data_IF_218385456018
#
_entry.id   IF_218385456018
#
_cell.length_a   1.000
_cell.length_b   1.000
_cell.length_c   1.000
_cell.angle_alpha   90.00
_cell.angle_beta   90.00
_cell.angle_gamma   90.00
#
_symmetry.space_group_name_H-M   'P 1'
#
loop_
_entity.id
_entity.type
_entity.pdbx_description
1 polymer ?
#
# COMPACT_ATOMS: atom_id res chain seq x y z
N UNK A 1 57.47 -1.87 -18.23
CA UNK A 1 56.89 -2.41 -17.37
C UNK A 1 56.32 -4.03 -17.57
N UNK A 2 56.59 -4.66 -17.48
CA UNK A 2 55.53 -6.11 -18.51
C UNK A 2 54.40 -6.07 -17.47
N UNK A 3 53.26 -5.99 -18.34
CA UNK A 3 51.94 -5.81 -17.22
C UNK A 3 52.19 -7.63 -16.37
N UNK A 4 52.60 -8.52 -17.01
CA UNK A 4 52.69 -9.92 -16.18
C UNK A 4 53.47 -10.05 -14.87
N UNK A 5 54.58 -9.31 -14.95
CA UNK A 5 55.49 -8.56 -13.72
C UNK A 5 54.20 -8.01 -12.41
N UNK A 6 53.94 -7.08 -12.81
CA UNK A 6 53.26 -6.56 -11.73
C UNK A 6 51.73 -7.08 -11.47
N UNK A 7 51.21 -8.12 -12.34
CA UNK A 7 50.12 -8.97 -11.56
C UNK A 7 50.66 -10.15 -10.56
N UNK A 8 52.13 -10.67 -11.08
CA UNK A 8 52.64 -11.48 -10.49
C UNK A 8 52.50 -11.06 -8.82
N UNK A 9 53.20 -9.73 -8.48
CA UNK A 9 53.51 -9.28 -7.44
C UNK A 9 52.57 -8.53 -6.68
N UNK A 10 51.48 -8.50 -7.23
CA UNK A 10 50.26 -8.28 -6.39
C UNK A 10 49.18 -9.04 -6.61
N UNK A 11 49.54 -10.27 -6.83
CA UNK A 11 48.32 -11.65 -7.16
C UNK A 11 47.55 -11.82 -5.77
N UNK A 12 47.68 -10.95 -4.29
CA UNK A 12 46.66 -11.13 -3.39
C UNK A 12 45.99 -9.88 -3.06
N UNK A 13 46.62 -8.77 -3.36
CA UNK A 13 45.60 -7.50 -3.91
C UNK A 13 44.70 -7.44 -4.80
N UNK A 14 44.91 -8.46 -6.07
CA UNK A 14 43.95 -8.80 -7.20
C UNK A 14 43.05 -9.54 -6.78
N UNK A 15 43.53 -10.51 -6.13
CA UNK A 15 42.34 -12.13 -5.33
C UNK A 15 41.14 -11.01 -4.25
N UNK A 16 41.90 -10.20 -3.26
CA UNK A 16 41.07 -9.20 -2.57
C UNK A 16 40.10 -8.40 -3.49
N UNK A 17 40.29 -7.49 -4.29
CA UNK A 17 39.62 -7.06 -5.17
C UNK A 17 38.51 -7.51 -5.80
N UNK A 18 38.98 -8.83 -6.49
CA UNK A 18 37.97 -9.87 -6.90
C UNK A 18 37.21 -10.72 -6.23
N UNK A 19 37.38 -10.67 -5.08
CA UNK A 19 36.50 -11.38 -4.05
C UNK A 19 35.59 -10.30 -3.64
N UNK A 20 36.15 -9.02 -3.41
CA UNK A 20 35.03 -7.63 -3.22
C UNK A 20 34.40 -7.42 -4.32
N UNK A 21 34.34 -7.55 -4.86
CA UNK A 21 33.62 -7.22 -6.87
C UNK A 21 32.58 -8.47 -7.03
N UNK A 22 33.36 -10.07 -6.43
CA UNK A 22 32.14 -11.01 -6.34
C UNK A 22 31.04 -10.64 -5.11
N UNK A 23 31.59 -10.45 -3.88
CA UNK A 23 30.31 -9.88 -3.07
C UNK A 23 29.74 -9.01 -3.00
N UNK A 24 30.66 -7.88 -3.81
CA UNK A 24 29.25 -6.53 -4.11
C UNK A 24 28.48 -7.27 -5.18
N UNK A 25 28.50 -7.89 -5.80
CA UNK A 25 27.99 -8.68 -7.11
C UNK A 25 26.78 -9.66 -7.13
N UNK A 26 27.11 -10.58 -5.44
CA UNK A 26 26.36 -10.85 -4.95
C UNK A 26 25.07 -9.68 -4.26
N UNK A 27 26.29 -9.43 -3.63
CA UNK A 27 25.14 -8.02 -2.53
C UNK A 27 24.07 -7.40 -3.23
N UNK A 28 24.67 -7.06 -4.64
CA UNK A 28 23.39 -6.20 -5.14
C UNK A 28 22.61 -7.28 -6.08
N UNK A 29 22.85 -8.85 -6.25
CA UNK A 29 21.43 -10.01 -6.88
C UNK A 29 20.81 -9.88 -5.42
N UNK A 30 21.38 -10.13 -4.03
CA UNK A 30 20.58 -10.64 -3.02
C UNK A 30 19.16 -8.91 -3.22
N UNK A 31 19.95 -8.07 -3.58
CA UNK A 31 18.84 -6.58 -3.79
C UNK A 31 17.87 -6.48 -5.05
N UNK A 32 18.17 -7.40 -5.92
CA UNK A 32 17.13 -7.62 -6.88
C UNK A 32 15.66 -8.41 -6.47
N UNK A 33 15.61 -7.61 -5.19
CA UNK A 33 13.61 -7.73 -5.25
C UNK A 33 12.94 -6.60 -6.03
N UNK A 34 12.46 -7.77 -6.75
CA UNK A 34 11.34 -7.04 -7.65
C UNK A 34 10.78 -5.84 -7.72
N UNK A 35 10.83 -5.03 -8.81
CA UNK A 35 9.81 -3.98 -9.41
C UNK A 35 8.12 -4.30 -9.40
N UNK A 36 7.30 -3.81 -9.30
CA UNK A 36 6.24 -3.66 -9.40
C UNK A 36 6.30 -2.06 -10.18
N UNK A 37 6.48 -2.24 -11.47
CA UNK A 37 7.02 -1.47 -12.34
C UNK A 37 5.00 -0.33 -12.58
N UNK A 38 4.97 0.99 -12.18
CA UNK A 38 3.82 1.63 -12.15
C UNK A 38 3.41 1.99 -13.79
N UNK A 39 2.43 1.26 -14.04
CA UNK A 39 1.29 1.45 -15.84
C UNK A 39 0.86 2.58 -15.85
N UNK A 40 0.32 3.33 -14.66
CA UNK A 40 -0.75 4.14 -14.59
C UNK A 40 -0.58 4.91 -13.32
N UNK A 41 -1.02 5.81 -13.37
CA UNK A 41 -1.54 6.57 -11.74
C UNK A 41 -2.86 6.34 -11.08
N UNK A 42 -3.82 5.74 -11.65
CA UNK A 42 -5.27 5.61 -11.04
C UNK A 42 -5.54 4.25 -10.85
N UNK A 43 -5.21 3.46 -9.61
CA UNK A 43 -5.59 2.61 -9.19
C UNK A 43 -6.84 2.23 -9.14
N UNK A 44 -7.42 2.97 -8.63
CA UNK A 44 -9.03 2.42 -8.32
C UNK A 44 -10.01 3.33 -8.54
N UNK A 45 -11.13 3.00 -9.82
CA UNK A 45 -11.99 3.87 -10.32
C UNK A 45 -12.94 3.80 -9.50
N UNK A 46 -13.31 5.33 -9.01
CA UNK A 46 -14.57 5.62 -8.03
C UNK A 46 -15.61 6.19 -9.00
N UNK A 47 -17.16 5.85 -8.58
CA UNK A 47 -18.44 6.35 -9.21
C UNK A 47 -19.48 6.37 -8.43
N UNK A 48 -20.19 7.48 -8.19
CA UNK A 48 -21.20 8.06 -7.56
C UNK A 48 -22.99 6.84 -8.48
N UNK A 49 -22.70 5.86 -7.69
CA UNK A 49 -23.19 4.89 -8.41
C UNK A 49 -25.27 4.94 -8.31
N UNK A 50 -25.38 5.46 -6.97
CA UNK A 50 -26.52 5.47 -5.88
C UNK A 50 -26.83 5.88 -4.98
N UNK A 51 -28.21 6.85 -4.83
CA UNK A 51 -28.67 7.18 -3.67
C UNK A 51 -29.24 5.65 -2.89
N UNK A 52 -29.42 6.22 -1.54
CA UNK A 52 -30.28 5.10 -0.47
C UNK A 52 -31.05 6.28 0.29
N UNK A 53 -32.65 6.36 0.44
CA UNK A 53 -33.21 7.21 1.11
C UNK A 53 -34.35 6.15 1.12
N UNK A 54 -34.67 6.07 3.10
CA UNK A 54 -36.47 5.70 3.28
C UNK A 54 -36.32 3.89 2.85
N UNK A 55 -35.36 3.33 2.88
CA UNK A 55 -35.43 2.17 2.34
C UNK A 55 -35.45 1.57 0.94
N UNK A 56 -35.69 2.73 0.18
CA UNK A 56 -35.29 2.86 -1.43
C UNK A 56 -34.05 3.53 -2.41
N UNK A 57 -33.77 2.55 -3.35
CA UNK A 57 -32.66 2.61 -3.84
C UNK A 57 -32.93 3.37 -5.22
N UNK A 58 -31.83 4.55 -5.32
CA UNK A 58 -32.25 5.78 -6.75
C UNK A 58 -30.86 5.82 -7.40
N UNK A 59 -30.85 4.94 -8.79
CA UNK A 59 -30.09 5.22 -9.16
C UNK A 59 -30.26 4.62 -11.14
N UNK A 60 -28.87 4.96 -12.11
CA UNK A 60 -29.48 5.01 -13.35
C UNK A 60 -30.76 3.53 -13.57
N UNK A 61 -30.79 2.62 -13.24
CA UNK A 61 -30.65 1.90 -13.15
C UNK A 61 -32.37 1.64 -11.84
N UNK A 62 -32.47 2.13 -10.93
CA UNK A 62 -33.51 1.79 -10.06
C UNK A 62 -33.80 3.32 -10.11
N UNK A 63 -35.74 3.44 -10.60
CA UNK A 63 -36.62 4.58 -10.12
C UNK A 63 -37.75 4.29 -10.24
N UNK A 64 -37.99 3.93 -8.70
CA UNK A 64 -39.18 3.81 -8.20
C UNK A 64 -40.30 4.49 -8.15
N UNK A 65 -41.57 4.19 -8.58
CA UNK A 65 -42.45 5.52 -8.46
C UNK A 65 -42.51 5.94 -7.86
N UNK A 66 -42.08 5.70 -6.40
CA UNK A 66 -42.16 7.05 -5.61
C UNK A 66 -41.33 6.63 -4.11
N UNK A 67 -40.40 7.26 -3.38
CA UNK A 67 -39.72 7.82 -2.31
C UNK A 67 -39.89 8.59 -1.76
N UNK A 68 -39.28 8.24 -0.38
CA UNK A 68 -39.17 9.63 0.53
C UNK A 68 -37.93 10.38 0.76
N UNK A 69 -37.58 11.46 0.91
CA UNK A 69 -36.60 12.01 1.22
C UNK A 69 -37.08 12.91 2.73
N UNK A 70 -36.76 13.14 3.80
CA UNK A 70 -37.39 13.15 5.05
C UNK A 70 -39.13 12.95 5.25
N UNK A 71 -39.53 14.04 5.09
CA UNK A 71 -41.12 13.91 4.73
C UNK A 71 -41.81 14.53 3.78
N UNK A 72 -40.93 14.94 2.67
CA UNK A 72 -42.19 14.25 1.47
C UNK A 72 -41.70 13.35 0.94
N UNK A 73 -43.10 12.76 0.30
CA UNK A 73 -43.17 11.66 -0.54
C UNK A 73 -42.85 12.29 -2.14
N UNK A 74 -42.05 11.95 -3.11
CA UNK A 74 -41.50 12.44 -4.46
C UNK A 74 -41.48 11.42 -5.34
N UNK A 75 -41.77 11.47 -6.79
CA UNK A 75 -41.91 11.11 -7.84
C UNK A 75 -40.61 10.84 -8.65
N UNK A 76 -40.14 9.74 -9.08
CA UNK A 76 -38.91 9.94 -10.08
C UNK A 76 -39.52 10.05 -11.22
N UNK A 77 -40.68 10.01 -11.63
CA UNK A 77 -40.87 10.42 -12.90
C UNK A 77 -41.10 12.15 -13.06
N UNK A 78 -40.93 12.41 -11.69
CA UNK A 78 -40.98 14.42 -11.85
C UNK A 78 -39.39 15.30 -11.61
N UNK A 79 -38.57 14.28 -11.10
CA UNK A 79 -37.42 14.34 -10.97
C UNK A 79 -37.24 15.29 -12.45
N UNK A 80 -36.41 16.27 -12.29
CA UNK A 80 -35.76 17.13 -12.94
C UNK A 80 -34.57 16.73 -13.42
N UNK A 81 -33.25 16.08 -12.57
CA UNK A 81 -32.39 15.63 -12.57
C UNK A 81 -32.43 14.06 -11.86
N UNK A 82 -31.30 13.19 -12.92
CA UNK A 82 -31.44 11.66 -12.03
C UNK A 82 -30.20 11.13 -13.43
N UNK A 83 -29.19 11.74 -12.29
CA UNK A 83 -27.75 11.53 -13.21
C UNK A 83 -26.57 10.58 -12.11
N UNK A 84 -25.82 9.68 -11.76
CA UNK A 84 -24.92 8.69 -11.48
C UNK A 84 -23.99 8.52 -12.40
N UNK A 85 -22.84 8.97 -12.13
CA UNK A 85 -22.15 8.43 -12.47
C UNK A 85 -20.37 9.07 -12.16
N UNK A 86 -19.24 9.45 -12.72
CA UNK A 86 -18.46 10.33 -12.41
C UNK A 86 -18.75 11.45 -11.55
N UNK A 87 -19.65 12.25 -11.80
CA UNK A 87 -20.56 13.17 -11.26
C UNK A 87 -21.93 12.68 -10.64
N UNK A 88 -22.70 13.10 -9.54
CA UNK A 88 -23.80 13.26 -9.26
C UNK A 88 -24.98 14.40 -9.66
N UNK A 89 -25.78 13.89 -9.61
CA UNK A 89 -26.70 15.09 -10.03
C UNK A 89 -28.31 14.87 -10.04
N UNK A 90 -28.65 15.07 -8.69
CA UNK A 90 -30.20 14.56 -8.64
C UNK A 90 -30.57 15.45 -7.93
N UNK A 91 -31.94 15.88 -8.46
CA UNK A 91 -33.16 16.80 -8.31
C UNK A 91 -34.45 15.58 -7.99
N UNK A 92 -34.65 15.21 -7.06
CA UNK A 92 -36.06 14.24 -6.72
C UNK A 92 -37.68 15.02 -7.40
N UNK A 93 -37.64 16.30 -7.58
CA UNK A 93 -38.62 16.81 -8.46
C UNK A 93 -38.64 18.22 -9.46
N UNK A 94 -39.59 18.53 -9.43
CA UNK A 94 -39.61 19.41 -10.54
C UNK A 94 -38.62 20.56 -10.82
N UNK A 95 -38.32 21.16 -11.46
CA UNK A 95 -36.92 22.23 -11.97
C UNK A 95 -38.00 23.16 -11.34
N UNK A 96 -37.28 24.09 -10.51
CA UNK A 96 -37.60 25.52 -9.72
C UNK A 96 -38.55 25.06 -8.44
N UNK A 97 -38.70 23.57 -7.95
CA UNK A 97 -39.75 23.37 -7.42
C UNK A 97 -39.76 22.22 -6.29
N UNK A 98 -39.61 22.80 -5.15
CA UNK A 98 -39.48 21.76 -3.89
C UNK A 98 -37.41 21.62 -3.07
N UNK A 99 -37.54 21.00 -3.93
CA UNK A 99 -35.96 20.67 -3.49
C UNK A 99 -34.53 20.73 -4.35
N UNK A 100 -33.69 21.09 -3.82
CA UNK A 100 -32.34 21.80 -4.80
C UNK A 100 -31.81 20.70 -4.88
N UNK A 101 -31.35 20.88 -6.43
CA UNK A 101 -30.33 19.61 -6.73
C UNK A 101 -29.12 18.94 -5.72
N UNK A 102 -28.89 17.98 -5.48
CA UNK A 102 -27.95 17.45 -4.68
C UNK A 102 -26.69 17.14 -5.93
N UNK A 103 -25.60 17.83 -5.90
CA UNK A 103 -24.68 17.45 -6.48
C UNK A 103 -23.10 17.06 -6.08
N UNK A 104 -22.97 16.19 -6.69
CA UNK A 104 -21.21 16.04 -6.22
C UNK A 104 -20.36 15.79 -7.05
N UNK A 105 -19.49 16.03 -7.43
CA UNK A 105 -17.80 15.39 -7.75
C UNK A 105 -16.93 15.04 -7.24
N UNK A 106 -15.65 14.46 -7.82
CA UNK A 106 -14.58 14.16 -7.42
C UNK A 106 -13.43 14.21 -8.34
N UNK A 107 -12.26 14.14 -7.54
CA UNK A 107 -11.13 13.71 -8.25
C UNK A 107 -10.89 12.08 -9.11
N UNK A 108 -10.09 12.02 -9.67
CA UNK A 108 -9.73 10.48 -9.76
C UNK A 108 -9.19 10.17 -8.49
N UNK A 109 -9.42 8.56 -8.05
CA UNK A 109 -8.44 8.12 -7.07
C UNK A 109 -6.81 8.30 -7.56
N UNK A 110 -5.48 8.88 -7.51
CA UNK A 110 -4.46 9.33 -7.85
C UNK A 110 -3.30 8.53 -6.32
N UNK A 111 -2.66 7.57 -7.18
CA UNK A 111 -1.53 7.32 -6.22
C UNK A 111 -0.76 8.25 -6.65
N UNK A 112 -0.18 8.82 -4.91
CA UNK A 112 1.31 9.37 -4.25
C UNK A 112 2.42 8.78 -4.78
N UNK A 113 3.05 9.42 -5.53
CA UNK A 113 4.20 8.88 -6.36
C UNK A 113 5.39 9.37 -5.46
N UNK A 114 5.43 10.44 -4.38
CA UNK A 114 6.08 10.65 -3.53
C UNK A 114 6.55 9.73 -2.41
N UNK A 115 5.51 8.90 -2.06
CA UNK A 115 5.46 7.88 -1.13
C UNK A 115 5.73 6.98 -1.46
N UNK A 116 6.74 6.21 -0.78
CA UNK A 116 7.58 4.93 -1.24
C UNK A 116 6.33 3.79 -1.07
N UNK A 117 5.84 2.48 -1.21
CA UNK A 117 4.80 1.85 -1.24
C UNK A 117 5.59 0.81 0.00
N UNK A 118 4.64 0.19 1.01
CA UNK A 118 5.16 -0.97 2.01
C UNK A 118 4.97 -2.16 1.44
N UNK A 119 6.36 -2.60 1.62
CA UNK A 119 6.19 -4.42 1.17
C UNK A 119 6.12 -5.05 2.23
N UNK A 120 5.72 -5.65 1.40
CA UNK A 120 5.28 -7.47 2.89
C UNK A 120 5.42 -8.80 1.68
N UNK A 121 6.55 -10.09 2.34
CA UNK A 121 6.92 -11.07 1.31
C UNK A 121 6.15 -12.14 2.53
N UNK A 122 5.82 -13.41 1.90
CA UNK A 122 5.57 -14.69 2.90
C UNK A 122 5.52 -15.85 1.95
N UNK A 123 5.41 -16.71 2.35
CA UNK A 123 5.86 -18.02 1.75
C UNK A 123 4.86 -19.17 2.79
N UNK A 124 4.05 -20.12 1.74
CA UNK A 124 3.01 -21.11 2.28
C UNK A 124 3.60 -22.41 1.48
N UNK A 125 4.16 -23.51 2.81
CA UNK A 125 4.20 -24.32 2.34
C UNK A 125 3.14 -25.55 2.22
N UNK A 126 3.37 -26.02 0.79
CA UNK A 126 1.97 -27.10 0.62
C UNK A 126 2.28 -28.67 0.42
N UNK A 127 3.18 -28.72 1.35
CA UNK A 127 3.92 -30.28 1.23
C UNK A 127 4.26 -30.48 -0.25
N UNK A 128 4.80 -31.63 -0.20
CA UNK A 128 4.93 -32.91 -0.90
C UNK A 128 3.97 -33.17 -2.20
N UNK A 129 3.69 -32.71 -3.48
CA UNK A 129 2.98 -33.25 -4.39
C UNK A 129 3.39 -33.84 -5.62
N UNK A 130 2.64 -34.85 -6.04
CA UNK A 130 3.42 -35.83 -7.11
C UNK A 130 2.84 -34.71 -8.68
N UNK A 131 4.20 -34.51 -9.49
CA UNK A 131 3.21 -34.18 -10.62
C UNK A 131 2.88 -34.85 -11.57
N UNK A 132 2.99 -34.60 -13.02
CA UNK A 132 2.10 -35.07 -13.62
C UNK A 132 2.77 -36.09 -14.51
N UNK A 133 4.56 -36.01 -14.43
CA UNK A 133 5.06 -36.90 -15.24
C UNK A 133 6.21 -37.75 -13.40
N UNK A 134 4.94 -37.88 -12.76
CA UNK A 134 5.27 -38.91 -11.63
C UNK A 134 6.20 -38.50 -10.84
N UNK A 135 6.58 -37.27 -11.11
CA UNK A 135 7.93 -36.93 -9.66
C UNK A 135 7.52 -36.07 -8.88
N UNK A 136 8.04 -36.45 -7.05
CA UNK A 136 7.36 -35.66 -6.54
C UNK A 136 8.27 -34.62 -5.91
N UNK A 137 7.59 -33.49 -5.80
CA UNK A 137 8.27 -32.13 -5.77
C UNK A 137 7.78 -31.26 -4.66
N UNK A 138 8.08 -30.89 -3.39
CA UNK A 138 7.73 -29.82 -2.83
C UNK A 138 7.08 -28.77 -3.53
N UNK A 139 5.76 -28.40 -2.90
CA UNK A 139 4.80 -27.19 -3.15
C UNK A 139 4.63 -26.34 -2.52
N UNK A 140 5.11 -24.83 -3.01
CA UNK A 140 5.36 -23.54 -2.20
C UNK A 140 4.92 -22.52 -2.72
N UNK A 141 3.63 -21.79 -2.25
CA UNK A 141 3.41 -20.59 -2.23
C UNK A 141 3.73 -19.33 -1.88
N UNK A 142 4.64 -18.61 -2.62
CA UNK A 142 4.72 -17.26 -2.81
C UNK A 142 4.12 -16.36 -2.92
N UNK A 143 4.04 -15.27 -1.83
CA UNK A 143 3.08 -13.59 -2.14
C UNK A 143 4.26 -12.68 -1.69
N UNK A 144 3.61 -11.30 -2.00
CA UNK A 144 4.30 -10.34 -2.47
C UNK A 144 2.97 -9.20 -2.39
N UNK A 145 3.09 -8.60 -1.10
CA UNK A 145 1.90 -7.23 -1.03
C UNK A 145 2.83 -5.90 -1.23
N UNK A 146 2.12 -5.29 -1.90
CA UNK A 146 2.47 -3.70 -2.31
C UNK A 146 1.34 -3.05 -1.66
N UNK A 147 1.53 -2.24 -0.86
CA UNK A 147 0.38 -1.10 -0.30
C UNK A 147 0.86 0.24 -0.59
N UNK A 148 0.05 0.82 -1.73
CA UNK A 148 0.38 2.11 -1.95
C UNK A 148 -0.12 3.26 -1.59
N UNK A 149 -0.27 4.04 -1.47
CA UNK A 149 -1.15 5.25 -0.78
C UNK A 149 -1.30 6.24 -1.97
N UNK A 150 -2.60 6.58 -1.86
CA UNK A 150 -3.39 7.40 -3.16
C UNK A 150 -4.24 8.67 -2.60
N UNK A 151 -4.20 9.40 -3.15
CA UNK A 151 -5.12 10.78 -2.79
C UNK A 151 -6.31 10.91 -3.64
N UNK A 152 -7.63 11.23 -2.47
CA UNK A 152 -8.64 11.24 -3.45
C UNK A 152 -9.42 12.87 -2.68
N UNK A 153 -10.23 13.05 -3.72
CA UNK A 153 -10.94 14.27 -2.96
C UNK A 153 -12.64 13.96 -3.58
N UNK A 154 -13.45 14.52 -3.27
CA UNK A 154 -14.78 14.65 -3.29
C UNK A 154 -15.45 15.86 -2.53
N UNK A 155 -16.33 16.32 -3.65
CA UNK A 155 -16.73 17.67 -3.42
C UNK A 155 -18.99 17.35 -3.74
N UNK A 156 -19.07 18.11 -2.22
CA UNK A 156 -20.99 17.72 -2.35
C UNK A 156 -21.44 19.13 -2.14
N UNK A 157 -22.14 19.18 -2.57
CA UNK A 157 -23.01 20.96 -3.04
C UNK A 157 -24.32 21.28 -2.94
N UNK A 158 -25.02 21.70 -2.65
CA UNK A 158 -26.92 22.20 -3.13
C UNK A 158 -26.53 23.20 -4.13
N UNK A 159 -27.49 23.17 -5.01
CA UNK A 159 -27.97 24.11 -6.06
C UNK A 159 -29.55 24.31 -6.47
N UNK A 160 -29.62 25.58 -7.04
CA UNK A 160 -31.06 26.05 -6.97
C UNK A 160 -31.29 27.31 -6.97
N UNK A 161 -32.26 27.45 -7.52
CA UNK A 161 -32.96 29.07 -7.36
C UNK A 161 -33.29 29.21 -5.74
N UNK A 162 -33.70 30.19 -5.63
CA UNK A 162 -34.73 30.53 -4.31
C UNK A 162 -35.69 30.08 -3.69
N UNK A 163 -36.42 29.77 -5.05
CA UNK A 163 -37.60 28.57 -4.36
C UNK A 163 -37.40 27.37 -3.95
N UNK A 164 -35.91 26.73 -4.74
CA UNK A 164 -35.85 25.29 -3.94
C UNK A 164 -35.02 25.41 -2.48
N UNK A 165 -34.77 27.18 -2.16
CA UNK A 165 -33.91 26.79 -0.61
C UNK A 165 -34.89 26.93 0.41
N UNK A 166 -36.54 26.97 0.24
CA UNK A 166 -37.53 26.83 0.94
C UNK A 166 -38.91 27.08 0.48
N UNK A 167 -39.98 26.30 0.80
CA UNK A 167 -41.37 26.96 0.62
C UNK A 167 -41.29 27.98 1.77
N UNK A 168 -42.26 29.05 1.46
CA UNK A 168 -42.49 30.28 2.17
C UNK A 168 -44.22 30.39 2.00
N UNK A 169 -44.06 30.88 3.44
CA UNK A 169 -46.16 30.68 4.00
C UNK A 169 -46.51 32.47 3.77
N UNK A 170 -47.94 32.59 3.66
CA UNK A 170 -48.29 33.86 3.37
C UNK A 170 -47.69 34.68 4.22
N UNK A 171 -47.40 34.66 5.31
CA UNK A 171 -47.21 35.70 5.73
C UNK A 171 -45.02 36.44 5.61
N UNK A 172 -44.68 35.85 4.81
CA UNK A 172 -43.31 35.84 4.23
C UNK A 172 -42.44 34.59 5.03
N UNK A 173 -43.04 34.14 6.30
CA UNK A 173 -41.86 33.16 7.07
C UNK A 173 -41.74 31.81 6.20
N UNK A 174 -41.01 31.18 7.09
CA UNK A 174 -40.32 29.50 6.44
C UNK A 174 -41.81 28.28 6.62
N UNK A 175 -42.69 28.27 5.86
CA UNK A 175 -42.94 26.94 5.70
C UNK A 175 -42.66 25.94 6.24
N UNK A 176 -41.36 25.28 5.29
CA UNK A 176 -40.98 24.44 5.59
C UNK A 176 -39.30 24.26 4.72
N UNK A 177 -38.31 23.87 5.16
CA UNK A 177 -36.96 23.48 3.96
C UNK A 177 -36.49 22.31 4.21
N UNK A 178 -35.84 21.91 2.19
CA UNK A 178 -35.42 20.92 2.08
C UNK A 178 -34.41 20.35 2.79
N UNK A 179 -34.31 19.48 3.15
CA UNK A 179 -33.43 18.58 3.81
C UNK A 179 -32.61 16.95 3.01
N UNK A 180 -31.70 17.20 2.66
CA UNK A 180 -31.07 15.95 2.47
C UNK A 180 -30.33 14.63 3.58
N UNK A 181 -31.53 14.96 5.01
CA UNK A 181 -30.88 14.33 5.62
C UNK A 181 -31.46 12.92 6.08
N UNK A 182 -30.39 11.76 5.99
CA UNK A 182 -30.98 10.34 5.66
C UNK A 182 -30.81 9.78 4.83
N UNK A 183 -30.24 10.86 3.88
CA UNK A 183 -29.84 9.94 2.35
C UNK A 183 -28.01 9.52 2.64
N UNK A 184 -27.89 8.58 2.13
CA UNK A 184 -26.62 7.50 2.04
C UNK A 184 -26.33 7.85 0.47
N UNK A 185 -25.07 8.19 -0.05
CA UNK A 185 -24.35 8.18 -1.48
C UNK A 185 -23.28 7.40 -1.44
N UNK A 186 -23.73 6.88 -2.35
CA UNK A 186 -23.20 5.03 -2.86
C UNK A 186 -22.58 5.14 -3.68
N UNK A 187 -21.17 5.02 -3.54
CA UNK A 187 -19.62 4.94 -4.88
C UNK A 187 -19.51 3.40 -4.39
N UNK A 188 -19.55 2.90 -5.71
CA UNK A 188 -18.51 1.84 -6.69
C UNK A 188 -17.01 2.47 -6.48
N UNK A 189 -16.57 1.01 -6.06
CA UNK A 189 -14.75 1.34 -6.32
C UNK A 189 -14.84 0.23 -6.93
N UNK A 190 -13.96 -0.04 -8.36
CA UNK A 190 -13.62 -0.52 -9.19
C UNK A 190 -11.82 -0.51 -9.72
N UNK A 191 -11.33 -1.88 -9.05
CA UNK A 191 -9.63 -1.73 -9.17
C UNK A 191 -9.58 -1.87 -10.73
N UNK A 192 -8.41 -1.08 -10.53
CA UNK A 192 -7.55 -0.96 -11.68
C UNK A 192 -6.73 -1.35 -12.39
N UNK A 193 -6.15 -2.02 -13.24
CA UNK A 193 -4.37 -2.76 -13.21
C UNK A 193 -3.45 -1.46 -13.43
N UNK A 194 -2.97 -0.78 -12.51
CA UNK A 194 -1.77 0.37 -12.43
C UNK A 194 -0.34 0.18 -11.94
N UNK A 195 -0.44 -1.56 -11.48
CA UNK A 195 1.36 -1.79 -11.28
C UNK A 195 1.34 -3.42 -12.18
N UNK A 196 2.42 -3.52 -12.41
CA UNK A 196 2.64 -5.11 -12.85
C UNK A 196 4.13 -5.43 -12.17
N UNK A 197 4.43 -6.51 -11.98
CA UNK A 197 5.62 -7.27 -11.57
C UNK A 197 6.62 -7.87 -12.47
N UNK A 198 7.72 -7.36 -12.27
CA UNK A 198 8.69 -8.14 -13.20
C UNK A 198 8.45 -9.12 -13.63
N UNK A 199 8.62 -10.45 -12.46
CA UNK A 199 8.80 -11.42 -12.59
C UNK A 199 6.97 -12.52 -12.85
N UNK A 200 6.09 -11.46 -12.73
CA UNK A 200 5.23 -12.08 -13.55
C UNK A 200 4.10 -13.14 -12.50
N UNK A 201 3.43 -12.87 -11.51
CA UNK A 201 3.09 -13.77 -11.13
C UNK A 201 2.08 -14.56 -11.58
N UNK A 202 1.71 -15.63 -11.29
CA UNK A 202 0.66 -16.47 -11.81
C UNK A 202 -0.58 -15.87 -11.58
N UNK A 203 -0.98 -15.25 -10.70
CA UNK A 203 -2.20 -14.24 -10.09
C UNK A 203 -2.21 -12.99 -9.70
N UNK A 204 -2.42 -11.86 -10.00
CA UNK A 204 -2.62 -10.80 -9.02
C UNK A 204 -4.07 -10.33 -8.81
N UNK A 205 -3.68 -9.89 -7.30
CA UNK A 205 -4.69 -9.38 -7.03
C UNK A 205 -4.82 -7.46 -6.77
N UNK A 206 -6.03 -6.79 -6.46
CA UNK A 206 -5.96 -5.66 -6.67
C UNK A 206 -7.48 -5.78 -5.13
N UNK A 207 -7.08 -4.66 -4.07
CA UNK A 207 -8.30 -4.27 -3.47
C UNK A 207 -7.79 -3.28 -2.31
N UNK A 208 -8.83 -1.99 -2.46
CA UNK A 208 -9.15 -1.08 -1.24
C UNK A 208 -8.98 -1.17 0.32
N UNK A 209 -7.95 -0.93 0.85
CA UNK A 209 -7.36 -1.29 2.65
C UNK A 209 -8.33 -0.48 3.16
N UNK A 210 -7.92 0.49 3.20
CA UNK A 210 -8.36 1.79 4.26
C UNK A 210 -8.28 2.99 3.59
N UNK A 211 -9.62 3.85 4.07
CA UNK A 211 -10.27 5.27 3.12
C UNK A 211 -9.82 5.85 4.26
N UNK A 212 -9.64 7.30 4.86
CA UNK A 212 -9.32 7.34 5.68
C UNK A 212 -9.39 9.10 5.49
N UNK A 213 -10.25 10.09 5.78
CA UNK A 213 -10.89 11.83 6.20
C UNK A 213 -9.79 12.61 6.75
N UNK A 214 -8.85 13.29 5.23
CA UNK A 214 -7.61 13.81 5.98
C UNK A 214 -8.18 15.68 6.68
N UNK A 215 -8.73 16.15 5.90
CA UNK A 215 -9.16 17.15 5.53
C UNK A 215 -10.40 17.37 5.15
N UNK A 216 -11.76 18.42 5.59
CA UNK A 216 -12.91 18.82 4.88
C UNK A 216 -12.50 20.72 5.03
N UNK A 217 -12.65 20.75 3.74
CA UNK A 217 -13.64 22.24 3.58
C UNK A 217 -14.99 22.81 3.38
N UNK A 218 -15.49 23.61 4.40
CA UNK A 218 -16.74 23.98 4.31
C UNK A 218 -16.89 25.18 3.64
N UNK A 219 -17.56 25.45 1.98
CA UNK A 219 -18.03 26.69 1.89
C UNK A 219 -19.55 27.09 1.85
N UNK A 220 -19.60 27.78 1.40
CA UNK A 220 -21.18 27.98 0.84
C UNK A 220 -21.68 29.36 -0.46
N UNK A 221 -22.23 29.32 -1.14
CA UNK A 221 -22.98 29.93 -2.03
C UNK A 221 -24.02 30.85 -1.38
N UNK A 222 -23.80 32.22 -1.67
CA UNK A 222 -24.82 33.43 -1.19
C UNK A 222 -25.93 33.39 -2.61
N UNK A 223 -27.01 34.15 -2.29
CA UNK A 223 -27.94 34.79 -3.48
C UNK A 223 -27.20 35.61 -4.57
N UNK A 224 -25.88 36.25 -4.22
CA UNK A 224 -25.46 36.75 -5.49
C UNK A 224 -24.58 36.00 -6.24
N UNK A 225 -24.25 34.95 -5.68
CA UNK A 225 -23.37 33.74 -6.48
C UNK A 225 -21.77 33.61 -5.84
N UNK A 226 -21.62 34.13 -4.93
CA UNK A 226 -20.47 34.74 -4.17
C UNK A 226 -20.33 33.26 -3.42
N UNK A 227 -19.40 32.86 -3.50
CA UNK A 227 -18.05 31.76 -2.78
C UNK A 227 -17.88 32.32 -1.08
N UNK A 228 -18.52 31.86 -0.46
CA UNK A 228 -18.22 32.15 1.07
C UNK A 228 -17.40 31.07 1.71
N UNK A 229 -15.89 31.05 1.69
CA UNK A 229 -14.98 29.48 2.42
C UNK A 229 -15.53 29.54 3.91
N UNK A 230 -15.48 28.79 3.94
CA UNK A 230 -15.26 28.82 5.74
C UNK A 230 -16.56 29.26 6.58
N UNK A 231 -17.28 29.44 6.01
CA UNK A 231 -18.47 30.27 6.42
C UNK A 231 -19.21 29.00 7.51
N UNK A 232 -19.03 30.08 8.75
CA UNK A 232 -19.58 29.56 10.41
C UNK A 232 -20.94 29.80 10.23
N UNK A 233 -21.78 29.84 9.35
CA UNK A 233 -23.04 30.04 9.32
C UNK A 233 -23.95 28.42 8.70
N UNK A 234 -23.14 28.54 7.64
CA UNK A 234 -23.42 26.88 6.82
C UNK A 234 -22.93 25.92 7.98
N UNK A 235 -21.98 25.80 8.54
CA UNK A 235 -21.43 24.47 9.50
C UNK A 235 -22.28 23.82 10.27
N UNK A 236 -23.44 24.80 10.83
CA UNK A 236 -24.43 24.62 11.54
C UNK A 236 -25.28 23.38 10.42
N UNK A 237 -25.42 23.63 8.88
CA UNK A 237 -26.88 22.77 8.31
C UNK A 237 -25.57 21.76 7.37
N UNK A 238 -24.41 21.38 7.82
CA UNK A 238 -23.86 20.50 7.54
C UNK A 238 -23.76 19.25 7.89
N UNK A 239 -23.81 18.06 8.19
CA UNK A 239 -23.38 17.08 9.11
C UNK A 239 -23.46 15.70 8.49
N UNK A 240 -22.55 14.97 8.41
CA UNK A 240 -22.04 14.04 7.18
C UNK A 240 -21.44 13.50 8.31
N UNK A 241 -21.23 11.75 7.21
CA UNK A 241 -20.14 10.72 7.78
C UNK A 241 -20.02 10.09 6.29
N UNK A 242 -18.33 10.06 6.84
CA UNK A 242 -17.61 10.87 7.62
C UNK A 242 -17.49 12.49 7.77
N UNK A 243 -17.17 13.37 8.73
CA UNK A 243 -17.25 14.63 8.86
C UNK A 243 -15.58 15.16 9.49
N UNK A 244 -14.78 13.64 10.55
CA UNK A 244 -13.75 14.49 11.23
C UNK A 244 -12.74 13.61 10.51
N UNK A 245 -11.51 14.73 11.06
CA UNK A 245 -10.04 14.18 10.39
C UNK A 245 -9.97 12.69 11.02
N UNK A 246 -9.76 11.79 10.60
CA UNK A 246 -8.98 10.10 10.53
C UNK A 246 -10.21 9.62 10.71
N UNK A 247 -11.61 9.78 10.41
CA UNK A 247 -12.98 9.23 10.45
C UNK A 247 -12.05 8.32 9.01
N UNK A 248 -13.14 7.25 9.00
CA UNK A 248 -12.92 5.48 8.15
C UNK A 248 -14.03 5.73 7.19
N UNK A 249 -14.18 5.30 5.89
CA UNK A 249 -15.26 5.07 5.41
C UNK A 249 -15.17 3.33 5.20
N UNK A 250 -16.84 2.97 5.72
CA UNK A 250 -16.64 1.49 5.67
C UNK A 250 -16.39 1.10 3.75
N UNK A 251 -15.60 0.22 3.86
CA UNK A 251 -15.20 -1.04 2.39
C UNK A 251 -16.29 -1.77 2.63
N UNK A 252 -17.51 -1.95 1.59
CA UNK A 252 -18.26 -3.36 1.61
C UNK A 252 -18.21 -3.92 0.41
N UNK A 253 -18.35 -5.40 0.55
CA UNK A 253 -17.97 -6.42 -0.78
C UNK A 253 -19.38 -6.33 -1.89
N UNK A 254 -20.58 -5.43 -1.00
CA UNK A 254 -21.90 -5.63 -1.66
C UNK A 254 -22.29 -4.03 -1.27
N UNK A 255 -23.09 -3.92 -2.27
CA UNK A 255 -23.80 -2.34 -2.18
C UNK A 255 -25.03 -2.69 -1.48
N UNK A 256 -25.27 -1.88 -0.31
CA UNK A 256 -25.67 -2.26 1.05
C UNK A 256 -25.60 -3.31 1.89
N UNK A 257 -24.22 -3.99 1.80
CA UNK A 257 -24.09 -4.96 2.56
C UNK A 257 -23.70 -4.69 3.93
N UNK A 258 -23.29 -5.65 5.07
CA UNK A 258 -23.16 -5.14 6.37
C UNK A 258 -21.43 -4.76 6.25
N UNK A 259 -20.78 -4.03 6.99
CA UNK A 259 -19.57 -4.43 6.51
C UNK A 259 -18.73 -5.36 6.87
N UNK A 260 -18.36 -6.33 6.01
CA UNK A 260 -17.74 -7.50 6.05
C UNK A 260 -16.56 -7.44 6.60
N UNK A 261 -15.99 -7.48 7.89
CA UNK A 261 -14.90 -7.57 8.50
C UNK A 261 -14.42 -6.21 8.84
N UNK A 262 -14.20 -5.69 10.32
CA UNK A 262 -13.56 -4.42 10.61
C UNK A 262 -12.60 -4.72 10.87
N UNK A 263 -11.49 -5.55 10.08
CA UNK A 263 -10.28 -5.90 10.46
C UNK A 263 -10.12 -6.65 9.18
N UNK A 264 -9.66 -5.77 8.09
CA UNK A 264 -9.11 -6.21 6.79
C UNK A 264 -8.00 -6.12 7.08
N UNK A 265 -6.69 -4.95 7.89
CA UNK A 265 -5.91 -5.12 8.13
C UNK A 265 -5.89 -6.41 9.20
N UNK A 266 -6.42 -6.53 10.18
CA UNK A 266 -5.80 -8.02 11.06
C UNK A 266 -5.90 -9.11 10.83
N UNK A 267 -6.97 -9.47 9.01
CA UNK A 267 -7.25 -10.63 8.50
C UNK A 267 -5.87 -10.47 6.99
N UNK A 268 -5.74 -10.07 6.93
CA UNK A 268 -4.59 -9.71 5.73
C UNK A 268 -3.25 -9.52 6.73
N UNK A 269 -2.94 -9.03 7.46
CA UNK A 269 -2.11 -9.57 8.47
C UNK A 269 -2.08 -10.37 9.51
N UNK A 270 -2.38 -11.60 9.22
CA UNK A 270 -2.21 -13.61 9.90
C UNK A 270 -0.87 -12.99 8.64
N UNK A 271 0.44 -13.42 9.47
CA UNK A 271 1.26 -13.38 8.56
C UNK A 271 2.21 -14.91 9.27
N UNK A 272 2.47 -15.55 8.42
CA UNK A 272 3.11 -17.34 8.64
C UNK A 272 2.22 -17.80 9.08
N UNK A 273 2.26 -18.98 7.55
CA UNK A 273 1.40 -20.48 7.84
C UNK A 273 -0.27 -19.77 7.32
N UNK A 274 -0.42 -18.79 6.47
CA UNK A 274 -1.83 -18.60 6.53
C UNK A 274 -1.78 -18.27 5.08
N UNK A 275 -3.06 -18.89 3.96
CA UNK A 275 -3.45 -18.89 2.19
C UNK A 275 -4.09 -17.29 2.48
N UNK A 276 -3.98 -16.80 1.34
CA UNK A 276 -4.56 -15.91 1.25
C UNK A 276 -6.08 -15.82 0.68
N UNK A 277 -6.90 -15.71 1.01
CA UNK A 277 -8.42 -15.57 1.30
C UNK A 277 -8.62 -15.11 -0.02
N UNK A 278 -9.15 -15.35 -1.48
CA UNK A 278 -9.39 -14.98 -2.71
C UNK A 278 -10.64 -14.31 -2.72
N UNK A 279 -11.68 -14.71 -1.55
CA UNK A 279 -12.81 -13.85 -1.31
C UNK A 279 -12.81 -12.33 -0.65
N UNK A 280 -11.60 -11.93 -0.78
CA UNK A 280 -11.39 -10.56 0.10
C UNK A 280 -11.26 -9.75 -1.57
N UNK A 281 -10.52 -10.16 -2.61
CA UNK A 281 -10.58 -9.78 -3.62
C UNK A 281 -11.59 -10.14 -4.78
N UNK A 282 -12.58 -8.77 -4.76
CA UNK A 282 -13.52 -8.68 -5.93
C UNK A 282 -13.37 -7.15 -7.42
N UNK A 283 -13.97 -7.57 -8.37
CA UNK A 283 -14.17 -6.71 -9.16
C UNK A 283 -14.63 -5.26 -8.93
N UNK A 284 -15.68 -5.14 -7.82
CA UNK A 284 -15.85 -4.32 -7.38
C UNK A 284 -16.58 -4.06 -5.89
N UNK A 285 -15.98 -2.82 -5.32
CA UNK A 285 -16.17 -2.78 -3.72
C UNK A 285 -17.04 -1.84 -3.93
N UNK A 286 -18.05 -1.13 -2.49
CA UNK A 286 -18.25 -0.26 -2.22
C UNK A 286 -17.92 0.98 -1.23
N UNK A 287 -18.43 1.79 -0.65
CA UNK A 287 -18.71 2.92 0.14
C UNK A 287 -19.65 3.77 0.38
N UNK A 288 -19.91 4.33 0.93
CA UNK A 288 -21.27 5.17 1.10
C UNK A 288 -20.78 6.66 1.86
N UNK A 289 -20.77 8.01 1.78
CA UNK A 289 -20.98 9.22 2.44
C UNK A 289 -22.30 9.25 3.39
N UNK A 290 -22.60 9.51 4.40
CA UNK A 290 -23.84 9.54 4.63
C UNK A 290 -24.42 11.28 5.01
N UNK A 291 -25.55 11.71 4.54
CA UNK A 291 -25.34 12.92 5.07
C UNK A 291 -26.92 13.05 6.08
N UNK A 292 -25.85 13.23 7.46
CA UNK A 292 -27.04 13.48 8.71
C UNK A 292 -27.90 14.59 8.48
N UNK A 293 -27.43 15.96 8.11
CA UNK A 293 -28.28 16.60 7.88
C UNK A 293 -27.43 17.45 6.81
N UNK A 294 -28.11 17.94 5.78
CA UNK A 294 -27.11 18.68 4.54
C UNK A 294 -28.42 19.40 3.75
N UNK A 295 -28.70 20.80 3.92
CA UNK A 295 -29.66 21.59 3.60
C UNK A 295 -29.35 22.89 3.43
N UNK A 296 -30.46 23.72 2.52
CA UNK A 296 -30.12 25.19 2.63
C UNK A 296 -30.59 25.64 3.77
N UNK A 297 -29.25 26.86 3.95
CA UNK A 297 -29.93 27.64 5.28
C UNK A 297 -30.54 29.04 4.48
N UNK A 298 -31.29 29.27 5.10
CA UNK A 298 -32.73 30.22 5.04
C UNK A 298 -32.84 31.60 6.41
N UNK A 299 -32.80 32.47 5.48
CA UNK A 299 -33.48 33.71 6.62
C UNK A 299 -34.29 34.75 6.06
N UNK A 300 -34.90 35.22 6.61
CA UNK A 300 -36.12 35.86 6.67
C UNK A 300 -36.28 37.33 7.61
N UNK A 301 -35.65 38.37 6.92
CA UNK A 301 -35.83 39.23 8.19
C UNK A 301 -37.26 40.16 7.70
N UNK A 302 -37.42 40.61 9.62
CA UNK A 302 -38.84 40.34 10.14
C UNK A 302 -39.23 41.58 9.31
N UNK A 303 -38.70 42.61 8.95
CA UNK A 303 -39.45 44.05 8.86
C UNK A 303 -39.64 44.17 7.20
N UNK A 304 -38.88 43.95 6.45
CA UNK A 304 -38.88 43.76 5.34
C UNK A 304 -39.26 42.59 4.25
N UNK A 305 -39.49 41.26 5.45
CA UNK A 305 -39.43 40.14 4.55
C UNK A 305 -39.06 39.65 3.38
N UNK A 306 -37.75 40.49 3.58
CA UNK A 306 -36.87 40.37 2.44
C UNK A 306 -36.33 38.64 2.97
N UNK A 307 -36.08 37.70 1.82
CA UNK A 307 -35.47 36.20 1.93
C UNK A 307 -34.28 36.28 1.54
N UNK A 308 -33.25 35.74 2.70
CA UNK A 308 -31.74 35.73 2.03
C UNK A 308 -31.47 33.80 2.28
N UNK A 309 -30.81 33.54 1.07
CA UNK A 309 -30.47 32.12 1.13
C UNK A 309 -29.01 31.57 0.85
N UNK A 310 -28.54 30.53 1.69
CA UNK A 310 -27.07 29.79 1.05
C UNK A 310 -26.69 28.94 0.75
N UNK A 311 -26.20 27.85 0.04
CA UNK A 311 -26.38 26.30 -0.76
C UNK A 311 -24.98 25.88 0.03
N UNK A 312 -24.81 24.95 1.00
CA UNK A 312 -23.85 24.44 1.49
C UNK A 312 -22.88 23.76 0.39
N UNK A 313 -21.56 23.58 0.55
CA UNK A 313 -20.45 22.29 -0.37
C UNK A 313 -19.20 22.34 0.43
N UNK A 314 -19.20 21.07 0.77
CA UNK A 314 -18.50 20.16 1.28
C UNK A 314 -17.30 19.64 0.52
N UNK A 315 -16.19 20.26 0.44
CA UNK A 315 -15.26 19.36 0.25
C UNK A 315 -14.56 18.04 1.18
N UNK A 316 -14.13 17.47 0.70
CA UNK A 316 -13.79 15.97 1.60
C UNK A 316 -12.36 15.79 0.84
N UNK A 317 -11.44 15.87 1.73
CA UNK A 317 -10.25 15.04 0.69
C UNK A 317 -9.54 13.85 1.68
N UNK A 318 -9.07 12.98 1.11
CA UNK A 318 -9.28 11.27 1.73
C UNK A 318 -7.63 10.84 1.37
N UNK A 319 -7.62 10.16 2.36
CA UNK A 319 -5.67 8.83 1.65
C UNK A 319 -6.66 7.91 1.94
N UNK A 320 -6.68 7.14 0.59
CA UNK A 320 -6.45 5.77 0.48
C UNK A 320 -5.19 4.75 -0.15
N UNK A 321 -6.00 3.68 0.84
CA UNK A 321 -4.69 2.90 0.53
C UNK A 321 -4.93 1.70 -0.02
N UNK A 322 -4.44 1.18 -1.48
CA UNK A 322 -4.56 0.46 -2.54
C UNK A 322 -3.46 -1.02 -1.89
N UNK A 323 -4.06 -2.11 -2.03
CA UNK A 323 -2.85 -3.63 -1.69
C UNK A 323 -3.23 -3.85 -3.21
N UNK A 324 -1.75 -4.52 -3.24
CA UNK A 324 -1.65 -5.43 -4.82
C UNK A 324 -0.83 -6.53 -4.21
N UNK A 325 -1.42 -7.67 -4.39
CA UNK A 325 -0.94 -8.46 -4.18
C UNK A 325 -0.70 -9.44 -5.40
N UNK A 326 0.72 -9.86 -5.60
CA UNK A 326 1.45 -11.25 -6.65
C UNK A 326 0.92 -12.32 -5.69
N UNK A 327 1.29 -13.45 -6.69
CA UNK A 327 1.03 -14.88 -6.42
C UNK A 327 1.82 -16.03 -7.12
N UNK A 328 3.03 -16.44 -6.55
CA UNK A 328 3.92 -17.77 -7.41
C UNK A 328 3.66 -19.04 -6.72
N UNK A 329 3.44 -19.82 -7.36
CA UNK A 329 3.76 -21.32 -7.37
C UNK A 329 4.97 -21.92 -7.41
N UNK A 330 6.01 -22.00 -6.86
CA UNK A 330 7.46 -22.93 -6.77
C UNK A 330 7.17 -24.39 -6.12
N UNK A 331 7.67 -24.89 -7.20
CA UNK A 331 8.27 -26.79 -7.14
C UNK A 331 9.82 -26.28 -6.97
N UNK A 332 9.81 -26.92 -5.30
CA UNK A 332 10.84 -27.48 -4.96
C UNK A 332 11.45 -28.69 -5.49
N UNK A 333 12.33 -29.53 -6.50
CA UNK A 333 12.52 -30.87 -6.49
C UNK A 333 13.33 -31.35 -5.03
N UNK A 334 12.85 -32.79 -4.75
CA UNK A 334 13.26 -33.26 -3.24
C UNK A 334 14.74 -33.45 -3.25
N UNK A 335 15.45 -32.81 -5.01
CA UNK A 335 16.75 -33.73 -4.33
C UNK A 335 17.48 -32.01 -4.43
N UNK A 336 17.28 -31.06 -4.21
CA UNK A 336 17.45 -29.55 -3.62
C UNK A 336 17.12 -29.32 -2.77
N UNK A 337 16.51 -30.00 -1.35
CA UNK A 337 16.29 -29.67 -0.14
C UNK A 337 17.58 -30.73 0.52
N UNK A 338 19.00 -29.82 0.61
CA UNK A 338 19.87 -30.68 1.53
C UNK A 338 19.36 -30.93 2.82
N UNK A 339 18.91 -32.08 3.47
CA UNK A 339 18.22 -32.87 4.75
C UNK A 339 19.14 -32.20 5.73
N UNK A 340 18.41 -31.04 6.86
CA UNK A 340 19.79 -30.77 7.61
C UNK A 340 20.04 -31.70 8.06
N UNK A 341 21.20 -32.01 8.53
CA UNK A 341 21.80 -33.04 8.99
C UNK A 341 21.72 -32.42 10.62
N UNK A 342 21.39 -33.26 11.54
CA UNK A 342 20.90 -32.58 13.12
C UNK A 342 22.30 -32.39 13.61
N UNK A 343 22.75 -31.36 13.73
CA UNK A 343 24.39 -30.99 14.60
C UNK A 343 24.17 -32.18 15.88
N UNK A 344 25.23 -33.08 16.04
CA UNK A 344 25.47 -33.39 17.18
C UNK A 344 26.08 -32.42 17.38
N UNK A 345 25.13 -32.55 19.23
CA UNK A 345 25.95 -31.73 20.08
C UNK A 345 27.20 -31.57 20.13
N UNK A 346 28.22 -30.48 20.55
CA UNK A 346 29.15 -31.09 20.61
C UNK A 346 29.39 -31.04 22.32
N UNK A 347 29.35 -32.52 22.54
CA UNK A 347 29.79 -33.00 24.25
C UNK A 347 31.53 -32.10 24.46
N UNK A 348 31.05 -31.57 24.74
CA UNK A 348 32.71 -30.37 25.52
C UNK A 348 33.06 -31.33 26.53
N UNK A 349 33.80 -32.54 26.38
CA UNK A 349 35.06 -33.25 27.45
C UNK A 349 35.92 -32.14 27.31
N UNK A 350 35.56 -31.58 28.11
CA UNK A 350 36.49 -30.32 28.76
C UNK A 350 37.83 -31.60 29.25
N UNK A 351 38.99 -31.33 28.06
CA UNK A 351 40.08 -31.96 28.11
C UNK A 351 41.21 -30.68 28.84
N UNK A 352 41.54 -30.89 29.55
CA UNK A 352 42.57 -29.70 30.56
C UNK A 352 43.94 -29.78 29.64
N UNK A 353 43.43 -30.18 28.55
CA UNK A 353 45.07 -30.28 27.83
C UNK A 353 44.76 -30.25 26.51
N UNK A 354 43.48 -29.34 25.81
CA UNK A 354 42.82 -29.26 24.68
C UNK A 354 43.66 -27.95 24.32
N UNK A 355 43.63 -27.02 25.30
CA UNK A 355 44.35 -25.61 24.60
C UNK A 355 45.89 -25.84 23.93
N UNK A 356 46.57 -26.72 24.73
CA UNK A 356 48.02 -27.33 24.20
C UNK A 356 47.75 -28.00 22.97
N UNK A 357 46.85 -29.37 21.84
CA UNK A 357 46.85 -29.27 21.04
C UNK A 357 46.45 -28.59 20.09
N UNK A 358 45.58 -27.47 20.53
CA UNK A 358 45.11 -26.54 19.90
C UNK A 358 46.04 -25.26 19.81
N UNK A 359 46.97 -25.35 20.60
CA UNK A 359 48.57 -24.55 20.43
C UNK A 359 49.26 -25.08 19.32
N UNK A 360 49.77 -26.25 19.33
CA UNK A 360 50.49 -27.39 17.97
C UNK A 360 49.73 -27.36 17.15
N UNK A 361 48.20 -27.29 17.13
CA UNK A 361 47.07 -27.71 15.93
C UNK A 361 47.70 -26.51 15.10
N UNK A 362 47.76 -24.83 15.68
CA UNK A 362 47.69 -23.99 15.11
C UNK A 362 48.66 -23.37 13.90
N UNK A 363 48.54 -23.29 12.92
CA UNK A 363 49.55 -22.80 11.62
C UNK A 363 50.28 -21.76 11.96
N UNK A 364 50.04 -20.73 12.90
CA UNK A 364 50.73 -19.64 13.31
C UNK A 364 51.61 -20.32 14.57
N UNK A 365 51.37 -20.78 15.24
CA UNK A 365 52.18 -21.07 16.01
C UNK A 365 53.14 -22.54 15.24
N UNK A 366 53.22 -23.17 14.71
CA UNK A 366 53.84 -24.15 13.56
C UNK A 366 54.68 -23.67 13.34
N UNK A 367 54.61 -21.99 12.29
CA UNK A 367 55.48 -21.27 11.82
C UNK A 367 56.98 -20.52 13.10
N UNK A 368 56.21 -20.07 13.68
CA UNK A 368 57.00 -19.87 14.66
C UNK A 368 57.78 -20.79 15.46
N UNK A 369 57.64 -22.31 15.98
CA UNK A 369 58.00 -23.13 16.14
C UNK A 369 59.46 -23.37 14.74
N UNK A 370 59.00 -23.20 13.62
CA UNK A 370 59.70 -23.89 12.57
C UNK A 370 60.63 -22.22 12.14
N UNK A 371 60.93 -21.27 12.74
CA UNK A 371 61.58 -20.08 12.60
C UNK A 371 62.63 -20.09 13.93
N UNK A 372 62.28 -20.76 15.24
CA UNK A 372 62.76 -20.79 16.18
C UNK A 372 63.43 -21.74 16.43
N UNK A 373 63.65 -22.81 15.63
CA UNK A 373 63.92 -24.12 15.15
C UNK A 373 65.45 -23.81 14.26
N UNK A 374 64.77 -23.43 13.44
CA UNK A 374 65.52 -22.54 12.03
C UNK A 374 66.81 -21.55 12.75
N UNK A 375 65.92 -20.98 13.33
CA UNK A 375 67.62 -19.74 14.41
C UNK A 375 68.28 -20.53 15.10
N UNK A 376 67.51 -21.53 15.79
CA UNK A 376 68.90 -22.45 16.99
C UNK A 376 69.60 -23.25 15.92
N UNK A 377 69.21 -23.75 14.37
CA UNK A 377 70.40 -24.41 13.92
C UNK A 377 70.97 -23.56 13.42
N UNK A 378 70.61 -22.39 12.98
CA UNK A 378 71.69 -21.51 12.65
C UNK A 378 72.28 -21.04 13.26
N UNK A 379 71.93 -20.81 15.11
CA UNK A 379 73.24 -20.30 15.96
C UNK A 379 74.44 -21.57 16.10
N UNK A 380 73.36 -23.07 15.99
CA UNK A 380 74.53 -23.69 16.29
C UNK A 380 75.63 -23.93 15.17
N UNK A 381 75.16 -23.85 13.68
CA UNK A 381 75.77 -23.36 12.76
C UNK A 381 77.23 -22.95 12.95
N UNK A 382 76.80 -21.69 13.44
CA UNK A 382 77.85 -20.60 13.45
C UNK A 382 78.47 -21.15 14.56
N UNK A 383 77.96 -21.52 15.44
CA UNK A 383 79.33 -21.52 16.55
C UNK A 383 80.40 -23.03 16.68
N UNK A 384 79.50 -24.38 15.40
CA UNK A 384 80.14 -25.20 15.48
C UNK A 384 80.61 -25.63 14.07
N UNK A 385 80.09 -25.24 13.23
CA UNK A 385 80.32 -25.10 11.58
C UNK A 385 80.75 -23.59 10.73
N UNK A 386 81.11 -22.63 11.30
CA UNK A 386 81.50 -21.60 10.76
C UNK A 386 81.93 -21.65 9.18
N UNK A 387 82.92 -22.69 9.28
CA UNK A 387 83.16 -22.63 7.35
C UNK A 387 81.47 -23.14 6.25
N UNK A 388 80.65 -24.00 6.93
CA UNK A 388 79.66 -24.14 6.11
C UNK A 388 78.53 -22.36 5.61
N UNK A 389 78.91 -21.78 6.91
CA UNK A 389 78.31 -20.67 6.40
C UNK A 389 78.76 -19.51 5.37
N UNK A 390 80.25 -20.00 4.74
CA UNK A 390 81.35 -19.03 3.77
C UNK A 390 80.83 -19.95 2.89
N UNK A 391 80.73 -21.26 2.40
CA UNK A 391 80.27 -22.09 1.27
C UNK A 391 78.87 -21.31 1.12
N UNK A 392 78.04 -21.69 1.63
CA UNK A 392 76.25 -21.54 1.32
C UNK A 392 76.35 -19.53 1.00
N UNK A 393 76.80 -18.74 1.70
CA UNK A 393 77.45 -17.33 1.10
C UNK A 393 78.04 -17.16 -0.26
N UNK A 394 78.80 -18.06 0.07
CA UNK A 394 79.39 -17.88 -1.67
C UNK A 394 78.98 -18.23 -2.45
N UNK A 395 78.02 -19.79 -2.09
CA UNK A 395 77.00 -20.20 -3.34
C UNK A 395 75.63 -18.94 -3.74
N UNK A 396 75.26 -17.88 -2.78
CA UNK A 396 74.11 -16.85 -2.94
C UNK A 396 74.33 -16.14 -3.50
N UNK A 397 75.92 -15.72 -3.49
CA UNK A 397 76.22 -14.49 -3.47
C UNK A 397 77.28 -14.66 -5.23
N UNK A 398 77.55 -15.63 -5.05
CA UNK A 398 78.40 -15.82 -6.00
C UNK A 398 78.10 -16.14 -7.26
N UNK A 399 76.35 -15.73 -7.84
CA UNK A 399 75.97 -16.00 -9.12
C UNK A 399 75.79 -14.50 -9.88
N UNK A 400 76.30 -13.48 -8.99
CA UNK A 400 76.97 -12.54 -10.00
C UNK A 400 78.21 -12.11 -10.53
N UNK A 401 78.82 -13.15 -11.57
CA UNK A 401 79.94 -12.63 -12.13
C UNK A 401 80.05 -13.87 -13.69
N UNK A 402 79.24 -13.72 -14.33
CA UNK A 402 79.46 -13.89 -15.70
C UNK A 402 78.20 -13.23 -16.80
#
# INVERSE_FOLDING_TARGET
MKIESWISEHKKLLAVLFLAIVVFLIYNQVWSMSVGYLTATQGLQAEFHSLYTNGKWLSNTEKPSSFTIQDRTLSASTASNWFFEYELNFDPDMQDDGYPNLLATQQPIALDMEVEPKHYEWKVDKGLVTLENGTEAKKIIQFEMWRYRCDWSVNIWLSGPEAESCDRRWDGGIAWEPNYGGVDIWIRLTPRAFVYFEDNPDEVYFAPAYITLIDFTVASIDKDGKLIVDDPEIKSEIDLIPKAKGETLGIYYTRGGITSFKNLESKVLIYQGAELDPQIFRDEYWIHIQLLNFKPRNTVDFWTKAHSWWYPSVQLEFTVYVLVVGKWTVYLSTEDIEDLQPHEPIVIINNPWQWLADWWSNPATQIWLLLFMGFIALVLIVVFAPGVLTVVASWLLGRRKE
#
